data_IF_034515720517
#
_entry.id   IF_034515720517
#
_cell.length_a   1.000
_cell.length_b   1.000
_cell.length_c   1.000
_cell.angle_alpha   90.00
_cell.angle_beta   90.00
_cell.angle_gamma   90.00
#
_symmetry.space_group_name_H-M   'P 1'
#
loop_
_entity.id
_entity.type
_entity.pdbx_description
1 polymer ?
#
# COMPACT_ATOMS: atom_id res chain seq x y z
N UNK A 1 1.90 -20.71 -0.53
CA UNK A 1 1.64 -19.79 0.56
C UNK A 1 1.60 -18.57 0.31
N UNK A 2 1.52 -17.97 -1.17
CA UNK A 2 1.82 -16.53 -1.82
C UNK A 2 0.49 -15.46 -1.63
N UNK A 3 -0.75 -16.26 -2.20
CA UNK A 3 -1.72 -15.52 -2.11
C UNK A 3 -2.37 -15.03 -1.01
N UNK A 4 -2.34 -15.65 0.27
CA UNK A 4 -3.25 -15.35 1.15
C UNK A 4 -2.24 -14.00 2.04
N UNK A 5 -0.93 -13.74 1.36
CA UNK A 5 -0.20 -12.50 1.59
C UNK A 5 -0.88 -11.95 1.05
N UNK A 6 -1.14 -12.16 -1.03
CA UNK A 6 -1.84 -11.01 -1.30
C UNK A 6 -2.87 -10.42 -1.08
N UNK A 7 -3.57 -10.85 -0.52
CA UNK A 7 -5.20 -10.72 -0.36
C UNK A 7 -5.56 -9.81 0.60
N UNK A 8 -4.15 -10.22 1.68
CA UNK A 8 -4.53 -9.45 3.19
C UNK A 8 -3.77 -8.29 3.07
N UNK A 9 -2.91 -8.15 1.71
CA UNK A 9 -2.04 -6.87 1.20
C UNK A 9 -3.09 -5.98 1.21
N UNK A 10 -3.65 -6.37 0.14
CA UNK A 10 -4.78 -5.54 -0.99
C UNK A 10 -5.96 -5.23 -0.06
N UNK A 11 -6.68 -6.05 1.03
CA UNK A 11 -7.68 -5.49 1.76
C UNK A 11 -6.91 -4.67 2.52
N UNK A 12 -5.69 -4.46 3.45
CA UNK A 12 -5.43 -3.77 4.60
C UNK A 12 -5.27 -2.50 3.34
N UNK A 13 -4.44 -2.50 2.19
CA UNK A 13 -4.31 -1.59 2.19
C UNK A 13 -5.44 -0.69 1.29
N UNK A 14 -6.34 -1.01 0.58
CA UNK A 14 -7.50 -0.77 0.34
C UNK A 14 -8.37 0.07 1.77
N UNK A 15 -8.33 -0.87 2.72
CA UNK A 15 -9.07 -0.03 3.73
C UNK A 15 -8.54 1.19 4.58
N UNK A 16 -6.84 1.12 4.31
CA UNK A 16 -5.91 1.96 4.60
C UNK A 16 -5.94 3.29 3.38
N UNK A 17 -6.44 3.00 2.09
CA UNK A 17 -6.38 3.93 1.27
C UNK A 17 -7.71 5.03 1.22
N UNK A 18 -8.88 4.25 1.94
CA UNK A 18 -9.85 4.57 1.63
C UNK A 18 -9.94 5.83 3.12
N UNK A 19 -9.02 5.90 4.15
CA UNK A 19 -8.55 6.72 5.04
C UNK A 19 -7.50 7.62 4.51
N UNK A 20 -6.74 7.47 3.94
CA UNK A 20 -5.51 7.64 3.92
C UNK A 20 -6.02 9.36 2.73
N UNK A 21 -5.14 10.20 2.95
CA UNK A 21 -5.32 11.30 2.62
C UNK A 21 -4.40 11.44 1.14
N UNK A 22 -3.63 11.04 1.06
CA UNK A 22 -2.61 10.84 0.05
C UNK A 22 -1.14 9.65 0.38
N UNK A 23 -0.92 8.98 -0.50
CA UNK A 23 0.04 8.59 -0.66
C UNK A 23 0.81 7.83 0.80
N UNK A 24 1.62 9.23 1.42
CA UNK A 24 2.37 8.98 2.36
C UNK A 24 1.70 8.76 3.17
N UNK A 25 0.53 8.60 3.59
CA UNK A 25 0.39 8.11 5.19
C UNK A 25 -0.71 6.82 4.56
N UNK A 26 -0.82 6.60 3.47
CA UNK A 26 -0.92 4.76 3.07
C UNK A 26 0.18 4.33 3.40
N UNK A 27 1.37 4.85 2.75
CA UNK A 27 2.75 4.19 2.96
C UNK A 27 3.08 4.01 4.16
N UNK A 28 3.63 4.77 5.01
CA UNK A 28 3.47 4.95 6.50
C UNK A 28 2.75 3.95 7.50
N UNK A 29 1.60 3.72 6.69
CA UNK A 29 0.71 2.86 7.36
C UNK A 29 0.92 1.47 6.99
N UNK A 30 1.01 1.24 5.76
CA UNK A 30 1.30 0.09 4.84
C UNK A 30 2.96 -0.63 5.19
N UNK A 31 3.72 -0.03 5.80
CA UNK A 31 5.11 -0.03 6.13
C UNK A 31 5.17 -0.44 7.78
N UNK A 32 4.23 -0.01 8.45
CA UNK A 32 4.19 -0.47 9.95
C UNK A 32 3.20 -1.33 9.46
N UNK A 33 2.27 -1.87 8.97
CA UNK A 33 1.42 -3.45 9.11
C UNK A 33 2.34 -4.46 8.43
N UNK A 34 3.52 -4.17 7.26
CA UNK A 34 4.58 -5.22 6.68
C UNK A 34 5.57 -4.71 6.86
N UNK A 35 6.59 -4.64 7.56
CA UNK A 35 7.91 -4.19 7.95
C UNK A 35 9.19 -5.23 7.26
N UNK A 36 8.16 -6.63 6.95
CA UNK A 36 8.92 -7.59 6.25
C UNK A 36 8.89 -7.21 4.55
N UNK A 37 8.01 -6.14 4.10
CA UNK A 37 8.04 -6.12 2.82
C UNK A 37 9.20 -5.47 2.38
N UNK A 38 9.60 -5.64 1.28
CA UNK A 38 11.47 -4.84 0.56
C UNK A 38 11.22 -3.50 0.89
N UNK A 39 12.06 -3.12 0.76
CA UNK A 39 12.36 -1.81 1.00
C UNK A 39 12.51 -1.13 -0.75
N UNK A 40 11.12 -1.52 -1.54
CA UNK A 40 11.07 -1.36 -3.04
C UNK A 40 9.90 -0.11 -3.32
N UNK A 41 10.61 0.60 -4.75
CA UNK A 41 9.51 1.45 -5.15
C UNK A 41 7.79 1.01 -5.49
N UNK A 42 7.91 -0.35 -5.28
CA UNK A 42 6.53 -0.82 -5.74
C UNK A 42 5.50 -0.56 -4.30
N UNK A 43 5.44 -0.22 -3.31
CA UNK A 43 4.81 0.44 -2.66
C UNK A 43 3.91 1.31 -2.75
N UNK A 44 5.42 2.39 -2.64
CA UNK A 44 5.23 3.81 -3.16
C UNK A 44 4.31 4.50 -4.44
N UNK A 45 4.98 3.64 -5.53
CA UNK A 45 4.03 3.21 -6.84
C UNK A 45 2.46 3.05 -6.92
N UNK A 46 2.21 2.13 -6.30
CA UNK A 46 1.10 1.52 -5.98
C UNK A 46 0.40 2.68 -5.35
N UNK A 47 0.69 2.68 -4.33
CA UNK A 47 0.16 4.05 -3.39
C UNK A 47 -0.31 5.07 -4.44
N UNK A 48 0.74 5.95 -4.75
CA UNK A 48 0.41 6.94 -5.68
C UNK A 48 -0.78 6.95 -6.91
N UNK A 49 -0.68 5.70 -7.38
CA UNK A 49 -1.65 5.37 -8.22
C UNK A 49 -2.89 4.88 -7.70
N UNK A 50 -3.09 4.53 -6.86
CA UNK A 50 -4.56 4.03 -6.02
C UNK A 50 -4.87 5.31 -5.19
N UNK A 51 -4.33 6.02 -5.37
CA UNK A 51 -4.64 7.87 -4.42
C UNK A 51 -4.57 8.92 -5.47
N UNK A 52 -4.52 8.14 -6.70
CA UNK A 52 -4.75 9.07 -8.51
C UNK A 52 -3.46 10.29 -8.16
N UNK A 53 -2.47 10.43 -7.34
CA UNK A 53 -1.42 11.31 -7.86
C UNK A 53 -0.50 10.45 -8.88
N UNK A 54 -0.35 9.41 -9.10
CA UNK A 54 0.44 9.07 -10.46
C UNK A 54 -1.03 8.16 -11.68
N UNK A 55 -0.62 8.72 -12.69
CA UNK A 55 -1.27 7.76 -13.77
C UNK A 55 0.13 6.73 -14.30
N UNK A 56 -0.60 5.44 -14.78
CA UNK A 56 0.09 4.75 -15.37
C UNK A 56 0.38 5.19 -16.32
#
# INVERSE_FOLDING_TARGET
>A
EAVTFTRDYVQRFEQELAKAKDSDSLIQSMKQAFPALPDDDGLAIGAKVATGEMKW
#
